data_IF_373641425570
#
_entry.id   IF_373641425570
#
_cell.length_a   1.000
_cell.length_b   1.000
_cell.length_c   1.000
_cell.angle_alpha   90.00
_cell.angle_beta   90.00
_cell.angle_gamma   90.00
#
_symmetry.space_group_name_H-M   'P 1'
#
loop_
_entity.id
_entity.type
_entity.pdbx_description
1 polymer ?
#
# COMPACT_ATOMS: atom_id res chain seq x y z
N UNK A 1 -4.18 -7.25 -23.78
CA UNK A 1 -2.76 -7.00 -24.34
C UNK A 1 -2.29 -7.28 -23.26
N UNK A 2 -2.31 -8.16 -21.85
CA UNK A 2 -1.27 -8.30 -21.17
C UNK A 2 -0.74 -7.42 -20.00
N UNK A 3 -1.80 -6.32 -19.85
CA UNK A 3 -1.45 -5.76 -18.71
C UNK A 3 -1.98 -6.31 -17.28
N UNK A 4 -1.49 -6.43 -16.39
CA UNK A 4 -2.01 -6.94 -15.33
C UNK A 4 -1.91 -5.66 -14.17
N UNK A 5 -1.32 -4.23 -14.73
CA UNK A 5 -1.42 -3.45 -13.49
C UNK A 5 -2.07 -1.77 -14.13
N UNK A 6 -2.39 -1.33 -13.38
CA UNK A 6 -2.90 0.42 -14.32
C UNK A 6 -2.43 1.54 -13.37
N UNK A 7 -2.04 2.54 -13.60
CA UNK A 7 -2.23 3.90 -12.53
C UNK A 7 -3.81 4.35 -12.50
N UNK A 8 -3.67 4.66 -11.11
CA UNK A 8 -4.80 5.92 -10.75
C UNK A 8 -3.73 6.99 -10.11
N UNK A 9 -3.95 8.32 -9.89
CA UNK A 9 -3.86 9.30 -9.20
C UNK A 9 -4.07 8.77 -7.65
N UNK A 10 -2.89 9.13 -6.50
CA UNK A 10 -2.61 9.47 -5.06
C UNK A 10 -4.19 9.67 -4.81
N UNK A 11 -4.47 10.84 -5.42
CA UNK A 11 -5.71 11.45 -5.25
C UNK A 11 -6.66 12.03 -6.08
N UNK A 12 -8.00 11.45 -6.03
CA UNK A 12 -9.24 11.53 -7.13
C UNK A 12 -8.86 13.43 -7.78
N UNK A 13 -8.89 13.25 -9.12
CA UNK A 13 -8.58 14.60 -9.99
C UNK A 13 -9.62 15.58 -9.41
N UNK A 14 -9.78 16.54 -9.63
CA UNK A 14 -10.22 17.96 -9.21
C UNK A 14 -12.24 17.95 -10.22
N UNK A 15 -12.01 17.43 -11.21
CA UNK A 15 -13.27 17.60 -11.76
C UNK A 15 -13.62 16.23 -11.97
N UNK A 16 -13.31 14.77 -11.44
CA UNK A 16 -13.80 13.92 -11.18
C UNK A 16 -14.46 13.44 -9.79
N UNK A 17 -15.63 12.51 -9.22
CA UNK A 17 -15.76 12.14 -8.11
C UNK A 17 -14.57 11.68 -6.88
N UNK A 18 -14.46 11.51 -5.56
CA UNK A 18 -13.53 11.37 -4.69
C UNK A 18 -13.76 9.84 -5.14
N UNK A 19 -12.90 9.19 -4.78
CA UNK A 19 -12.76 7.62 -4.39
C UNK A 19 -13.69 7.40 -3.43
N UNK A 20 -14.56 7.40 -2.42
CA UNK A 20 -15.73 7.26 -1.91
C UNK A 20 -16.97 7.06 -2.89
N UNK A 21 -16.88 7.69 -3.77
CA UNK A 21 -18.40 7.81 -4.70
C UNK A 21 -18.60 6.54 -5.78
N UNK A 22 -19.74 5.84 -5.53
CA UNK A 22 -19.79 4.61 -6.24
C UNK A 22 -19.80 4.99 -7.85
N UNK A 23 -19.42 6.11 -8.25
CA UNK A 23 -19.58 6.61 -9.75
C UNK A 23 -18.36 6.00 -10.22
N UNK A 24 -17.57 5.10 -8.86
CA UNK A 24 -16.41 4.84 -9.25
C UNK A 24 -16.47 3.29 -9.20
N UNK A 25 -17.75 2.38 -9.15
CA UNK A 25 -17.64 0.92 -8.78
C UNK A 25 -17.50 0.66 -10.21
N UNK A 26 -18.12 0.68 -11.20
CA UNK A 26 -17.78 -0.22 -12.55
C UNK A 26 -16.54 0.09 -13.33
N UNK A 27 -15.18 0.99 -12.47
CA UNK A 27 -13.98 1.30 -12.77
C UNK A 27 -13.17 -0.22 -11.77
N UNK A 28 -13.97 -0.35 -10.72
CA UNK A 28 -13.33 -0.94 -9.85
C UNK A 28 -13.50 -2.71 -10.20
N UNK A 29 -15.00 -2.94 -10.14
CA UNK A 29 -15.87 -4.06 -10.98
C UNK A 29 -14.98 -4.44 -12.12
N UNK A 30 -14.97 -3.43 -13.09
CA UNK A 30 -14.28 -3.96 -14.38
C UNK A 30 -12.35 -4.27 -14.10
N UNK A 31 -12.05 -3.71 -13.14
CA UNK A 31 -10.68 -4.49 -13.03
C UNK A 31 -10.60 -5.48 -12.28
N UNK A 32 -11.30 -5.87 -11.08
CA UNK A 32 -11.64 -6.93 -10.69
C UNK A 32 -11.63 -8.16 -11.81
N UNK A 33 -12.59 -7.89 -12.50
CA UNK A 33 -13.40 -8.85 -13.87
C UNK A 33 -11.87 -9.37 -14.38
N UNK A 34 -11.16 -8.14 -14.97
CA UNK A 34 -9.78 -8.58 -16.00
C UNK A 34 -9.11 -9.03 -14.88
N UNK A 35 -8.54 -9.16 -13.66
CA UNK A 35 -7.46 -8.95 -12.65
C UNK A 35 -6.07 -8.23 -12.69
N UNK A 36 -6.84 -6.58 -13.02
CA UNK A 36 -5.90 -5.41 -12.65
C UNK A 36 -6.05 -5.25 -11.72
N UNK A 37 -4.85 -4.96 -11.41
CA UNK A 37 -4.25 -4.37 -10.32
C UNK A 37 -4.55 -3.13 -10.25
N UNK A 38 -5.12 -1.79 -9.41
CA UNK A 38 -4.61 -0.30 -9.77
C UNK A 38 -3.44 -0.08 -8.47
N UNK A 39 -2.39 0.96 -9.40
CA UNK A 39 -1.57 1.06 -8.65
C UNK A 39 -1.27 3.02 -8.47
N UNK A 40 -1.66 3.12 -7.13
CA UNK A 40 -1.08 4.77 -7.14
C UNK A 40 0.07 4.76 -6.38
N UNK A 41 0.95 6.23 -6.69
CA UNK A 41 2.14 5.92 -6.81
C UNK A 41 2.47 7.06 -5.90
N UNK A 42 3.31 7.51 -4.83
CA UNK A 42 3.51 8.86 -4.10
C UNK A 42 3.61 9.80 -4.45
N UNK A 43 3.21 10.83 -4.92
CA UNK A 43 3.47 12.26 -5.65
C UNK A 43 2.89 12.32 -6.56
N UNK A 44 1.84 11.28 -7.21
CA UNK A 44 0.55 11.55 -8.24
C UNK A 44 -0.72 12.08 -8.14
N UNK A 45 -0.83 12.73 -6.72
CA UNK A 45 -1.43 13.52 -6.13
C UNK A 45 -1.75 14.54 -6.80
N UNK A 46 -2.71 15.23 -6.58
CA UNK A 46 -2.79 16.72 -7.17
C UNK A 46 -2.37 18.17 -6.32
N UNK A 47 -2.00 17.70 -5.19
CA UNK A 47 -1.12 18.79 -4.39
C UNK A 47 0.22 18.55 -4.75
N UNK A 48 0.44 19.98 -4.62
CA UNK A 48 1.86 20.37 -5.05
C UNK A 48 2.60 19.33 -4.44
N UNK A 49 4.21 18.39 -4.53
CA UNK A 49 5.13 17.45 -3.42
C UNK A 49 5.52 18.83 -2.81
N UNK A 50 5.72 20.13 -2.92
CA UNK A 50 6.40 21.09 -2.03
C UNK A 50 4.68 21.80 -1.45
N UNK A 51 4.96 21.91 -0.17
CA UNK A 51 3.52 22.20 -0.05
C UNK A 51 4.63 23.98 1.07
N UNK A 52 5.67 23.13 1.40
CA UNK A 52 6.13 24.36 2.36
C UNK A 52 7.43 24.51 2.14
N UNK A 53 7.87 26.09 2.32
CA UNK A 53 9.64 26.64 2.06
C UNK A 53 9.78 26.96 3.59
N UNK A 54 11.49 27.21 3.21
CA UNK A 54 12.03 27.49 4.72
C UNK A 54 12.36 26.67 5.48
N UNK A 55 12.56 26.65 6.79
CA UNK A 55 13.18 25.76 8.04
C UNK A 55 12.70 24.59 7.78
N UNK A 56 13.08 23.71 7.75
CA UNK A 56 12.19 21.97 7.97
C UNK A 56 11.81 21.83 6.40
N UNK A 57 11.73 22.46 5.73
CA UNK A 57 10.36 22.13 4.36
C UNK A 57 10.99 21.16 3.30
N UNK A 58 12.30 20.39 3.36
CA UNK A 58 12.62 19.17 2.79
C UNK A 58 11.76 17.60 3.36
N UNK A 59 11.46 17.62 5.14
CA UNK A 59 11.70 16.91 5.60
C UNK A 59 10.03 16.73 6.07
N UNK A 60 9.51 18.09 5.88
CA UNK A 60 8.17 18.73 5.73
C UNK A 60 7.12 17.60 4.35
N UNK A 61 7.74 18.48 3.56
CA UNK A 61 7.28 17.96 2.24
C UNK A 61 7.56 16.35 1.64
N UNK A 62 8.76 15.95 2.15
CA UNK A 62 8.48 14.10 1.76
C UNK A 62 8.00 13.86 2.88
N UNK A 63 7.51 13.81 4.24
CA UNK A 63 6.79 13.16 5.09
C UNK A 63 5.34 13.17 4.41
N UNK A 64 5.04 13.82 4.12
CA UNK A 64 3.96 14.73 4.31
C UNK A 64 2.95 13.59 2.06
N UNK A 65 3.87 13.35 1.78
CA UNK A 65 3.56 12.54 0.43
C UNK A 65 2.70 11.19 1.02
N UNK A 66 3.02 10.57 1.54
CA UNK A 66 2.47 9.66 2.37
C UNK A 66 0.56 9.72 2.52
N UNK A 67 0.77 11.32 3.20
CA UNK A 67 -0.75 11.38 3.50
C UNK A 67 -2.15 11.13 2.14
N UNK A 68 -1.50 11.41 0.73
CA UNK A 68 -2.38 11.45 -0.19
C UNK A 68 -2.78 9.63 -0.44
N UNK A 69 -1.97 8.52 0.15
CA UNK A 69 -2.03 7.77 0.30
C UNK A 69 -3.19 7.24 1.84
N UNK A 70 -3.03 7.59 2.45
CA UNK A 70 -3.92 7.20 3.29
C UNK A 70 -5.17 7.67 3.57
N UNK A 71 -5.51 8.59 2.72
CA UNK A 71 -6.70 9.83 2.04
C UNK A 71 -7.84 9.04 1.63
N UNK A 72 -6.85 8.27 0.04
CA UNK A 72 -6.51 7.58 -0.74
C UNK A 72 -7.36 6.44 -0.25
N UNK A 73 -6.90 5.55 0.51
CA UNK A 73 -7.16 4.31 1.57
C UNK A 73 -8.56 4.63 2.31
N UNK A 74 -8.79 5.93 3.01
CA UNK A 74 -9.85 5.93 3.80
C UNK A 74 -10.98 6.53 3.32
N UNK A 75 -10.68 6.98 1.71
CA UNK A 75 -12.14 7.33 0.76
C UNK A 75 -12.29 5.74 0.17
N UNK A 76 -11.56 4.80 -0.36
CA UNK A 76 -12.19 3.47 -0.67
C UNK A 76 -12.45 2.53 0.14
N UNK A 77 -12.00 2.96 1.04
CA UNK A 77 -12.80 1.94 1.81
C UNK A 77 -13.82 2.19 2.95
N UNK A 78 -14.16 3.31 3.18
CA UNK A 78 -15.49 4.25 4.08
C UNK A 78 -16.21 4.19 3.27
N UNK A 79 -15.64 4.69 2.10
CA UNK A 79 -17.10 4.90 1.02
C UNK A 79 -17.69 3.47 0.31
N UNK A 80 -17.04 2.49 0.90
CA UNK A 80 -17.57 1.26 0.33
C UNK A 80 -17.03 0.82 -0.76
N UNK A 81 -16.34 1.48 -2.02
CA UNK A 81 -16.01 0.74 -3.29
C UNK A 81 -15.55 0.11 -3.31
N UNK A 82 -14.30 -0.52 -2.00
CA UNK A 82 -13.53 -1.91 -2.41
C UNK A 82 -14.59 -3.22 -1.88
N UNK A 83 -15.44 -2.68 -0.31
CA UNK A 83 -16.55 -3.68 0.24
C UNK A 83 -17.41 -4.20 -0.94
N UNK A 84 -17.78 -3.19 -1.99
CA UNK A 84 -18.57 -3.66 -2.90
C UNK A 84 -18.08 -3.91 -4.26
N UNK A 85 -16.68 -4.27 -4.35
CA UNK A 85 -15.86 -4.78 -5.27
C UNK A 85 -14.88 -5.35 -4.74
N UNK A 86 -15.08 -7.05 -3.88
CA UNK A 86 -14.52 -7.76 -3.22
C UNK A 86 -13.03 -8.70 -4.05
N UNK A 87 -13.56 -8.39 -4.98
CA UNK A 87 -12.13 -8.47 -6.42
C UNK A 87 -10.90 -7.63 -7.02
N UNK A 88 -11.26 -6.55 -6.46
CA UNK A 88 -10.63 -4.94 -7.06
C UNK A 88 -9.51 -5.32 -5.75
N UNK A 89 -8.31 -5.07 -6.26
CA UNK A 89 -6.76 -4.68 -5.82
C UNK A 89 -6.15 -3.28 -5.98
N UNK A 90 -5.80 -2.61 -5.40
CA UNK A 90 -5.16 -1.68 -4.50
C UNK A 90 -3.42 -1.50 -4.27
N UNK A 91 -2.79 -1.24 -4.79
CA UNK A 91 -0.96 -1.19 -4.23
C UNK A 91 -0.85 -0.03 -4.46
N UNK A 92 -0.24 0.98 -3.23
CA UNK A 92 0.01 2.56 -2.64
C UNK A 92 1.83 2.09 -2.94
N UNK A 93 2.51 2.31 -3.86
CA UNK A 93 4.26 2.44 -3.77
C UNK A 93 4.52 3.71 -3.51
N UNK A 94 5.74 3.23 -2.89
CA UNK A 94 6.73 4.36 -2.36
C UNK A 94 6.28 5.42 -1.68
N UNK A 95 5.14 4.68 -0.73
CA UNK A 95 4.55 5.03 0.35
C UNK A 95 4.97 4.75 1.67
N UNK A 96 5.46 4.01 2.33
CA UNK A 96 5.75 3.63 3.51
C UNK A 96 4.88 2.66 3.27
N UNK A 97 4.31 1.92 4.78
CA UNK A 97 3.76 0.67 4.66
C UNK A 97 3.21 1.27 6.34
N UNK A 98 4.03 1.13 7.35
CA UNK A 98 3.72 1.10 8.80
C UNK A 98 2.05 1.72 9.11
N UNK A 99 2.02 3.00 8.35
CA UNK A 99 0.90 3.91 8.50
C UNK A 99 -0.62 3.32 8.42
N UNK A 100 -0.40 1.94 7.43
CA UNK A 100 -1.79 1.17 6.98
C UNK A 100 -1.98 0.63 8.10
N UNK A 101 -1.03 0.23 9.07
CA UNK A 101 -2.06 -0.68 10.32
C UNK A 101 -2.49 0.60 11.48
N UNK A 102 -2.17 1.59 11.64
CA UNK A 102 -2.92 2.67 12.40
C UNK A 102 -4.05 2.78 12.08
N UNK A 103 -3.74 3.20 9.95
CA UNK A 103 -5.42 3.49 9.42
C UNK A 103 -5.99 2.52 9.79
N UNK A 104 -5.73 1.05 9.87
CA UNK A 104 -6.79 0.14 10.38
C UNK A 104 -7.04 -0.03 11.01
N UNK A 105 -6.60 0.15 12.17
CA UNK A 105 -7.17 0.13 13.83
C UNK A 105 -7.72 1.50 13.96
N UNK A 106 -7.49 2.15 13.78
CA UNK A 106 -8.76 3.89 13.70
C UNK A 106 -9.55 3.22 12.55
N UNK A 107 -9.88 3.01 11.98
CA UNK A 107 -10.88 2.94 11.01
C UNK A 107 -11.68 2.18 11.58
N UNK A 108 -11.66 0.53 12.09
CA UNK A 108 -12.28 -0.09 12.97
C UNK A 108 -12.70 0.63 14.14
N UNK A 109 -12.11 1.34 14.92
CA UNK A 109 -12.64 1.87 15.79
C UNK A 109 -13.91 3.01 15.67
N UNK A 110 -13.61 3.75 14.43
CA UNK A 110 -14.38 4.41 14.27
C UNK A 110 -15.64 3.79 13.54
N UNK A 111 -15.71 2.77 12.88
CA UNK A 111 -16.84 2.83 12.54
C UNK A 111 -17.76 1.91 13.35
N UNK A 112 -16.77 1.10 14.99
CA UNK A 112 -17.87 0.86 15.87
C UNK A 112 -18.80 1.84 16.71
N UNK A 113 -17.45 2.99 17.06
CA UNK A 113 -17.94 4.17 18.23
C UNK A 113 -18.93 5.03 17.29
N UNK A 114 -18.75 5.20 16.23
CA UNK A 114 -19.84 5.92 15.29
C UNK A 114 -20.66 5.36 14.16
N UNK A 115 -20.85 4.02 14.43
CA UNK A 115 -21.99 3.05 13.84
C UNK A 115 -23.28 3.92 12.89
N UNK A 116 -23.79 4.78 14.04
CA UNK A 116 -25.10 5.25 13.76
C UNK A 116 -24.94 6.66 13.03
N UNK A 117 -23.79 7.33 12.30
CA UNK A 117 -23.60 7.92 11.48
C UNK A 117 -22.94 7.06 10.26
N UNK A 118 -21.88 6.29 10.44
CA UNK A 118 -21.27 5.77 8.94
C UNK A 118 -22.24 5.30 8.26
N UNK A 119 -21.99 5.87 7.26
CA UNK A 119 -22.57 5.22 5.36
C UNK A 119 -21.46 5.47 4.58
N UNK A 120 -21.69 4.40 3.73
CA UNK A 120 -22.37 3.01 3.60
C UNK A 120 -22.51 1.95 4.92
N UNK A 121 -23.59 1.38 5.37
CA UNK A 121 -22.69 0.28 6.26
C UNK A 121 -21.77 -0.80 5.07
N UNK A 122 -20.74 -0.79 5.86
CA UNK A 122 -20.02 -2.04 5.39
C UNK A 122 -20.38 -3.34 5.77
N UNK A 123 -19.79 -4.21 4.51
CA UNK A 123 -20.05 -6.05 5.27
C UNK A 123 -19.52 -6.17 6.15
N UNK A 124 -18.42 -5.98 6.15
CA UNK A 124 -17.07 -6.58 6.89
C UNK A 124 -16.11 -5.25 7.80
N UNK A 125 -15.42 -5.58 8.44
CA UNK A 125 -14.55 -4.68 9.27
C UNK A 125 -13.86 -3.58 7.98
N UNK A 126 -13.18 -2.24 8.35
CA UNK A 126 -12.75 -1.42 7.46
C UNK A 126 -11.08 -2.49 7.33
N UNK A 127 -10.38 -2.85 8.66
CA UNK A 127 -9.33 -3.58 8.56
C UNK A 127 -9.10 -4.69 8.01
N UNK A 128 -10.23 -5.47 7.49
CA UNK A 128 -10.86 -6.76 6.45
C UNK A 128 -10.45 -6.47 5.46
N UNK A 129 -11.32 -5.08 4.89
CA UNK A 129 -11.48 -4.90 3.52
C UNK A 129 -9.79 -4.35 3.04
N UNK A 130 -9.07 -3.78 3.81
CA UNK A 130 -7.48 -3.71 3.80
C UNK A 130 -6.70 -5.01 3.74
N UNK A 131 -6.60 -5.81 4.82
CA UNK A 131 -6.29 -7.08 4.69
C UNK A 131 -6.07 -7.63 3.06
N UNK A 132 -7.55 -7.47 2.60
CA UNK A 132 -7.93 -8.28 1.40
C UNK A 132 -7.84 -7.90 -0.07
N UNK A 133 -7.21 -6.46 0.18
CA UNK A 133 -7.53 -5.76 -1.27
C UNK A 133 -6.76 -4.67 -1.14
N UNK A 134 -6.34 -4.69 -0.25
CA UNK A 134 -5.31 -3.17 -0.38
C UNK A 134 -3.49 -3.65 0.14
N UNK A 135 -2.43 -3.30 -0.42
CA UNK A 135 -1.09 -3.51 -0.42
C UNK A 135 -0.15 -2.01 -0.63
N UNK A 136 0.92 -2.11 -0.12
CA UNK A 136 1.92 -0.71 0.37
C UNK A 136 2.77 -1.59 0.26
N UNK A 137 3.90 -0.49 -0.12
CA UNK A 137 5.26 -0.73 -0.58
C UNK A 137 6.00 0.34 0.15
N UNK A 138 7.43 0.10 0.80
CA UNK A 138 8.53 0.90 1.24
C UNK A 138 9.74 0.17 1.41
N UNK A 139 11.31 1.44 1.05
CA UNK A 139 11.95 1.12 1.22
C UNK A 139 12.88 0.92 2.64
N UNK A 140 12.35 2.20 3.43
CA UNK A 140 12.86 1.64 5.09
C UNK A 140 11.23 1.74 5.82
N UNK A 141 11.21 1.04 6.10
CA UNK A 141 10.10 0.79 7.26
C UNK A 141 10.14 -0.33 7.98
N UNK A 142 10.80 -0.16 9.67
CA UNK A 142 11.00 -1.07 10.09
C UNK A 142 9.70 -1.63 11.24
N UNK A 143 8.90 -0.50 11.51
CA UNK A 143 7.98 -0.86 11.94
C UNK A 143 6.64 -1.51 11.47
N UNK A 144 6.72 -1.59 10.06
CA UNK A 144 5.44 -2.08 9.14
C UNK A 144 6.25 -3.99 9.76
N UNK A 145 7.54 -4.02 9.47
CA UNK A 145 8.00 -5.26 9.23
C UNK A 145 7.13 -6.13 10.92
N UNK A 146 7.89 -5.45 12.04
CA UNK A 146 7.46 -5.84 13.25
C UNK A 146 5.94 -5.95 13.76
N UNK A 147 4.92 -5.12 12.93
CA UNK A 147 3.32 -5.20 12.60
C UNK A 147 3.41 -6.91 11.78
N UNK A 148 3.68 -6.93 10.86
CA UNK A 148 3.64 -8.07 9.99
C UNK A 148 3.72 -9.18 10.67
N UNK A 149 4.59 -9.35 11.44
CA UNK A 149 5.70 -10.06 12.41
C UNK A 149 4.56 -10.74 13.52
N UNK A 150 3.84 -9.91 14.18
CA UNK A 150 2.46 -9.54 15.21
C UNK A 150 1.29 -10.24 14.36
N UNK A 151 1.01 -9.85 13.30
CA UNK A 151 -0.11 -10.36 12.61
C UNK A 151 -0.69 -9.34 12.72
N UNK A 152 -0.89 -8.17 13.00
CA UNK A 152 -1.34 -7.09 12.72
C UNK A 152 -2.00 -6.36 11.77
N UNK A 153 -4.07 -6.07 11.94
CA UNK A 153 -4.34 -5.99 10.95
C UNK A 153 -3.47 -4.52 9.92
N UNK A 154 -3.71 -4.27 8.42
CA UNK A 154 -3.19 -4.01 7.76
C UNK A 154 -1.35 -3.81 7.69
N UNK A 155 -0.85 -4.73 7.98
CA UNK A 155 0.18 -4.99 7.86
C UNK A 155 0.62 -6.51 6.88
N UNK A 156 -0.39 -7.14 6.65
CA UNK A 156 -0.47 -8.57 5.97
C UNK A 156 0.22 -8.74 4.57
N UNK A 157 -0.06 -7.47 3.51
CA UNK A 157 0.14 -7.54 2.13
C UNK A 157 1.44 -6.08 2.14
N UNK A 158 2.14 -5.94 2.64
CA UNK A 158 3.17 -5.13 3.29
C UNK A 158 4.36 -5.48 1.97
N UNK A 159 5.26 -4.53 1.33
CA UNK A 159 6.32 -5.51 0.05
C UNK A 159 7.40 -4.41 -0.29
N UNK A 160 8.17 -5.01 0.38
CA UNK A 160 9.62 -4.15 0.04
C UNK A 160 10.06 -3.93 -1.26
N UNK A 161 10.39 -2.18 -1.81
CA UNK A 161 11.13 -2.46 -2.94
C UNK A 161 12.42 -1.59 -2.72
N UNK A 162 12.97 -1.36 -3.89
CA UNK A 162 14.68 -0.76 -4.04
C UNK A 162 14.07 0.93 -3.89
N UNK A 163 13.28 1.62 -4.74
CA UNK A 163 13.09 2.46 -5.43
C UNK A 163 14.44 2.90 -5.93
N UNK A 164 14.60 2.17 -7.13
CA UNK A 164 15.76 1.91 -7.99
C UNK A 164 15.17 2.93 -9.62
N UNK A 165 15.83 3.92 -10.11
CA UNK A 165 16.78 4.58 -10.18
C UNK A 165 16.77 5.49 -9.24
N UNK A 166 15.84 6.12 -8.34
CA UNK A 166 15.88 7.05 -7.31
C UNK A 166 17.15 7.10 -6.35
N UNK A 167 17.59 8.66 -6.45
CA UNK A 167 19.05 8.79 -5.48
C UNK A 167 18.40 8.41 -3.98
N UNK A 168 17.72 8.44 -3.44
CA UNK A 168 17.22 8.17 -2.17
C UNK A 168 16.30 6.60 -2.04
N UNK A 169 16.53 5.59 -3.17
CA UNK A 169 16.52 4.50 -3.13
C UNK A 169 17.89 3.52 -2.36
N UNK A 170 17.72 2.19 -2.75
CA UNK A 170 18.93 1.23 -1.77
C UNK A 170 19.96 1.10 -2.51
N UNK A 171 19.20 0.85 -3.70
CA UNK A 171 21.02 0.70 -4.62
C UNK A 171 21.90 1.33 -4.58
N UNK A 172 23.54 1.05 -4.70
CA UNK A 172 23.55 -0.46 -4.89
C UNK A 172 23.54 -1.41 -3.76
N UNK A 173 23.10 -1.14 -2.47
CA UNK A 173 23.58 -1.59 -1.32
C UNK A 173 22.43 -1.92 -0.80
N UNK A 174 21.37 -2.53 -2.02
CA UNK A 174 19.83 -3.47 -1.42
C UNK A 174 20.29 -3.74 -0.59
N UNK A 175 20.78 -4.80 -0.78
CA UNK A 175 21.34 -6.38 0.24
C UNK A 175 21.54 -6.07 1.93
N UNK A 176 22.43 -4.83 1.89
CA UNK A 176 22.76 -4.79 3.10
C UNK A 176 21.24 -3.61 4.09
N UNK A 177 20.77 -2.90 3.14
CA UNK A 177 19.65 -1.92 3.44
C UNK A 177 18.83 -3.37 4.14
N UNK A 178 18.37 -3.92 3.16
CA UNK A 178 17.78 -5.55 3.66
C UNK A 178 17.75 -6.50 4.73
N UNK A 179 19.22 -6.66 5.05
CA UNK A 179 19.97 -7.10 6.02
C UNK A 179 19.53 -6.10 7.40
N UNK A 180 20.22 -5.02 7.31
CA UNK A 180 19.45 -3.88 8.41
C UNK A 180 18.48 -3.64 9.55
N UNK A 181 17.43 -3.94 7.67
CA UNK A 181 15.86 -3.76 7.95
C UNK A 181 15.47 -4.64 9.14
N UNK A 182 15.80 -5.98 8.94
CA UNK A 182 15.59 -7.32 9.46
C UNK A 182 16.21 -7.42 10.92
N UNK A 183 17.63 -6.73 11.17
CA UNK A 183 18.59 -7.00 12.06
C UNK A 183 17.84 -7.08 13.36
N UNK A 184 18.06 -7.78 14.21
CA UNK A 184 17.13 -8.10 15.86
C UNK A 184 15.65 -8.11 16.00
N UNK A 185 15.11 -8.04 15.10
CA UNK A 185 13.72 -8.40 14.62
C UNK A 185 13.51 -10.03 14.61
N UNK A 186 12.26 -10.66 15.79
CA UNK A 186 11.93 -11.96 15.73
C UNK A 186 10.89 -11.74 14.90
N UNK A 187 11.28 -12.16 13.18
CA UNK A 187 10.31 -12.62 12.19
C UNK A 187 10.62 -13.89 11.09
N UNK A 188 9.85 -14.31 11.56
CA UNK A 188 9.58 -15.89 10.62
C UNK A 188 10.43 -15.77 9.52
N UNK A 189 10.89 -16.77 8.62
CA UNK A 189 11.46 -17.36 7.11
C UNK A 189 10.19 -16.36 5.99
N UNK A 190 8.84 -16.75 6.53
CA UNK A 190 7.73 -16.55 5.95
C UNK A 190 6.98 -15.50 5.71
N UNK A 191 7.20 -14.69 7.10
CA UNK A 191 6.73 -13.05 6.75
C UNK A 191 8.07 -12.44 6.09
N UNK A 192 9.15 -12.74 6.32
CA UNK A 192 10.27 -12.29 5.62
C UNK A 192 10.72 -12.29 3.96
N UNK A 193 9.94 -13.47 3.65
CA UNK A 193 9.55 -13.82 1.95
C UNK A 193 8.92 -13.27 1.91
N UNK A 194 7.66 -13.26 2.19
CA UNK A 194 6.49 -12.37 1.60
C UNK A 194 6.47 -11.11 1.97
N UNK A 195 7.35 -10.42 2.17
CA UNK A 195 7.59 -8.96 2.55
C UNK A 195 8.28 -8.57 1.16
N UNK A 196 9.38 -9.65 0.88
CA UNK A 196 10.51 -9.57 0.05
C UNK A 196 10.40 -10.10 -1.27
N UNK A 197 9.47 -10.31 -1.55
CA UNK A 197 8.92 -10.56 -2.74
C UNK A 197 7.65 -11.19 -2.98
N UNK A 198 7.01 -12.35 -2.17
CA UNK A 198 5.95 -13.07 -2.04
C UNK A 198 4.75 -12.58 -2.22
N UNK A 199 4.78 -11.19 -1.45
CA UNK A 199 3.20 -10.50 -1.64
C UNK A 199 3.15 -9.66 -3.29
N UNK A 200 4.61 -9.11 -3.23
CA UNK A 200 4.41 -8.99 -4.88
C UNK A 200 3.95 -9.61 -5.78
N UNK A 201 4.19 -10.89 -6.22
CA UNK A 201 4.76 -11.69 -6.49
C UNK A 201 3.09 -12.09 -6.91
N UNK A 202 2.08 -12.70 -5.79
CA UNK A 202 1.06 -13.10 -5.75
C UNK A 202 0.64 -11.65 -6.53
N UNK A 203 0.09 -10.55 -5.77
CA UNK A 203 -0.14 -9.38 -6.11
C UNK A 203 -0.87 -9.14 -7.80
N UNK A 204 0.48 -9.27 -8.26
CA UNK A 204 1.04 -8.86 -9.89
C UNK A 204 0.54 -10.39 -10.99
N UNK A 205 0.59 -11.70 -9.79
CA UNK A 205 0.66 -12.82 -11.05
C UNK A 205 1.81 -13.11 -11.56
N UNK A 206 2.90 -12.96 -11.16
CA UNK A 206 4.30 -13.26 -11.31
C UNK A 206 4.74 -14.78 -10.30
N UNK A 207 5.02 -15.43 -11.21
CA UNK A 207 5.65 -16.78 -10.67
C UNK A 207 7.22 -16.71 -10.48
N UNK A 208 7.76 -16.69 -8.76
CA UNK A 208 9.26 -16.48 -8.41
C UNK A 208 9.58 -17.27 -8.81
N UNK A 209 10.92 -16.47 -9.72
CA UNK A 209 11.99 -17.62 -10.21
C UNK A 209 12.44 -18.08 -9.08
N UNK A 210 12.99 -19.42 -8.66
CA UNK A 210 13.31 -19.66 -7.39
C UNK A 210 15.41 -19.55 -8.13
N UNK A 211 15.81 -18.63 -7.50
CA UNK A 211 17.17 -18.40 -7.64
C UNK A 211 17.95 -19.93 -6.80
N UNK A 212 18.42 -20.75 -8.15
CA UNK A 212 18.93 -21.98 -7.12
C UNK A 212 20.31 -21.26 -7.19
N UNK A 213 20.76 -21.98 -5.90
CA UNK A 213 22.45 -21.33 -5.24
C UNK A 213 23.90 -21.09 -6.23
N UNK A 214 23.74 -21.48 -7.31
CA UNK A 214 24.36 -21.50 -8.32
C UNK A 214 24.69 -19.98 -9.08
N UNK A 215 23.26 -19.09 -8.92
CA UNK A 215 23.44 -17.85 -9.62
C UNK A 215 23.93 -17.09 -8.74
N UNK A 216 24.43 -17.14 -6.94
CA UNK A 216 24.69 -16.37 -6.30
C UNK A 216 26.32 -15.85 -6.53
N UNK A 217 27.08 -16.81 -6.96
CA UNK A 217 28.22 -16.87 -6.85
C UNK A 217 29.21 -16.60 -8.13
N UNK A 218 28.00 -15.82 -9.45
CA UNK A 218 29.29 -15.19 -10.12
C UNK A 218 28.93 -13.73 -9.82
#
# INVERSE_FOLDING_TARGET
KGFTAAMLPAVSPPNLPKYNDEAWDPVFAKAAELGIVFVMHTGTGLASVVIERGPGAGIINYTNQMMDAEESVMYLVAGGVLDRNPGAKVAFIESGASWLVALAERMDEVSIAHANFVRPKLSRAPSQIIDDQVWASFQHDRACITAASAGLPGAKNVMWGSDYPHAEGTFPISRQVVDELFEGLDVSEEVRRNILGLNAAQLFGVTPEVATSAAVAA
#
